data_IF_389490308083
#
_entry.id   IF_389490308083
#
_cell.length_a   1.000
_cell.length_b   1.000
_cell.length_c   1.000
_cell.angle_alpha   90.00
_cell.angle_beta   90.00
_cell.angle_gamma   90.00
#
_symmetry.space_group_name_H-M   'P 1'
#
loop_
_entity.id
_entity.type
_entity.pdbx_description
1 polymer ?
#
# COMPACT_ATOMS: atom_id res chain seq x y z
N UNK A 1 -1.52 1.83 35.45
CA UNK A 1 -1.22 0.49 35.14
C UNK A 1 -0.17 -0.41 35.64
N UNK A 2 1.21 0.41 35.24
CA UNK A 2 2.14 -0.31 35.57
C UNK A 2 2.46 -0.29 37.33
N UNK A 3 1.98 0.77 38.21
CA UNK A 3 2.00 0.69 39.46
C UNK A 3 0.99 -0.25 40.57
N UNK A 4 0.34 -0.89 39.21
CA UNK A 4 -0.64 -2.33 39.86
C UNK A 4 0.46 -3.50 40.24
N UNK A 5 1.74 -3.18 39.79
CA UNK A 5 2.66 -4.33 39.61
C UNK A 5 3.89 -4.02 40.70
N UNK A 6 4.40 -4.88 41.69
CA UNK A 6 5.33 -4.66 42.40
C UNK A 6 6.53 -4.08 41.95
N UNK A 7 7.14 -2.99 42.93
CA UNK A 7 8.49 -2.29 42.26
C UNK A 7 9.50 -3.07 41.57
N UNK A 8 9.31 -4.44 42.71
CA UNK A 8 10.33 -5.50 41.81
C UNK A 8 9.96 -6.15 40.75
N UNK A 9 8.95 -6.13 40.21
CA UNK A 9 8.67 -6.55 38.89
C UNK A 9 9.53 -5.87 37.53
N UNK A 10 10.33 -6.27 36.99
CA UNK A 10 10.85 -5.76 36.00
C UNK A 10 10.22 -5.46 34.29
N UNK A 11 8.80 -5.64 34.73
CA UNK A 11 7.85 -4.83 33.67
C UNK A 11 7.67 -3.54 33.45
N UNK A 12 8.07 -2.89 32.14
CA UNK A 12 8.37 -1.42 32.15
C UNK A 12 7.09 -1.29 30.76
N UNK A 13 6.61 -2.01 30.18
CA UNK A 13 5.15 -1.82 29.71
C UNK A 13 4.66 -3.07 29.26
N UNK A 14 3.22 -2.17 29.28
CA UNK A 14 2.06 -3.26 28.98
C UNK A 14 0.94 -2.54 27.85
N UNK A 15 1.14 -3.77 26.77
CA UNK A 15 0.09 -3.41 25.83
C UNK A 15 -1.39 -4.08 25.86
N UNK A 16 -2.37 -3.51 25.81
CA UNK A 16 -3.35 -3.96 25.77
C UNK A 16 -4.64 -3.30 24.58
N UNK A 17 -5.59 -4.03 24.26
CA UNK A 17 -6.38 -3.68 23.26
C UNK A 17 -7.66 -2.59 23.91
N UNK A 18 -8.12 -1.54 22.63
CA UNK A 18 -9.42 -0.19 23.26
C UNK A 18 -9.65 -0.15 21.72
N UNK A 19 -11.01 -0.36 22.19
CA UNK A 19 -11.99 0.76 21.31
C UNK A 19 -11.81 2.08 21.51
N UNK A 20 -10.84 2.61 21.16
CA UNK A 20 -10.93 4.39 21.43
C UNK A 20 -11.21 5.35 19.91
N UNK A 21 -10.93 4.39 19.08
CA UNK A 21 -11.65 5.96 18.34
C UNK A 21 -12.83 4.72 17.19
N UNK A 22 -14.04 5.78 16.71
CA UNK A 22 -14.44 5.39 15.87
C UNK A 22 -14.56 5.79 14.23
N UNK A 23 -14.72 4.98 13.14
CA UNK A 23 -13.42 5.93 11.65
C UNK A 23 -15.13 5.54 10.85
N UNK A 24 -14.92 6.26 9.68
CA UNK A 24 -16.00 6.37 9.05
C UNK A 24 -15.63 6.17 7.16
N UNK A 25 -15.88 5.33 6.00
CA UNK A 25 -15.09 4.92 5.25
C UNK A 25 -16.22 5.53 4.38
N UNK A 26 -16.08 6.28 3.36
CA UNK A 26 -16.50 5.97 1.85
C UNK A 26 -16.34 6.40 1.07
N UNK A 27 -16.63 6.11 -0.43
CA UNK A 27 -15.83 5.42 -1.61
C UNK A 27 -16.79 5.09 -2.40
N UNK A 28 -16.33 4.94 -3.80
CA UNK A 28 -17.22 4.69 -5.00
C UNK A 28 -15.72 4.14 -5.67
N UNK A 29 -16.35 2.26 -6.51
CA UNK A 29 -15.68 1.69 -7.02
C UNK A 29 -16.53 1.67 -8.22
N UNK A 30 -15.74 1.52 -8.84
CA UNK A 30 -15.73 1.29 -10.98
C UNK A 30 -15.44 0.03 -11.53
N UNK A 31 -16.23 -1.04 -11.93
CA UNK A 31 -15.25 -1.64 -13.13
C UNK A 31 -16.11 -1.79 -14.20
N UNK A 32 -15.35 -2.12 -15.03
CA UNK A 32 -15.65 -2.41 -16.58
C UNK A 32 -14.65 -3.08 -17.39
N UNK A 33 -15.64 -4.04 -18.24
CA UNK A 33 -14.54 -5.20 -19.12
C UNK A 33 -14.90 -5.23 -20.06
N UNK A 34 -14.47 -5.45 -21.27
CA UNK A 34 -14.31 -5.20 -22.94
C UNK A 34 -14.17 -6.29 -23.03
N UNK A 35 -14.96 -7.06 -24.21
CA UNK A 35 -14.04 -8.38 -25.43
C UNK A 35 -14.26 -8.06 -26.38
N UNK A 36 -13.83 -7.63 -27.18
CA UNK A 36 -14.19 -8.04 -28.56
C UNK A 36 -13.46 -8.97 -29.30
N UNK A 37 -13.87 -10.03 -30.49
CA UNK A 37 -12.97 -11.23 -31.03
C UNK A 37 -12.97 -10.30 -32.59
N UNK A 38 -11.94 -10.15 -33.03
CA UNK A 38 -11.27 -9.09 -34.30
C UNK A 38 -11.26 -10.29 -35.30
N UNK A 39 -11.01 -11.57 -35.04
CA UNK A 39 -11.04 -12.56 -35.78
C UNK A 39 -11.19 -14.09 -35.50
N UNK A 40 -11.24 -15.20 -36.39
CA UNK A 40 -11.30 -16.14 -35.68
C UNK A 40 -10.45 -16.94 -34.76
N UNK A 41 -8.76 -15.89 -35.00
CA UNK A 41 -7.46 -16.60 -34.07
C UNK A 41 -7.44 -15.23 -33.55
N UNK A 42 -7.84 -13.91 -33.12
CA UNK A 42 -7.83 -12.77 -32.41
C UNK A 42 -8.50 -12.37 -31.63
N UNK A 43 -8.13 -11.69 -30.50
CA UNK A 43 -9.20 -10.95 -29.76
C UNK A 43 -8.29 -10.40 -28.87
N UNK A 44 -9.46 -8.89 -28.48
CA UNK A 44 -9.26 -7.74 -27.27
C UNK A 44 -9.78 -8.00 -26.34
N UNK A 45 -9.05 -7.94 -25.12
CA UNK A 45 -9.65 -7.72 -23.88
C UNK A 45 -9.26 -6.45 -23.03
N UNK A 46 -10.22 -5.61 -22.17
CA UNK A 46 -9.48 -4.01 -21.83
C UNK A 46 -10.28 -4.87 -20.61
N UNK A 47 -9.48 -4.06 -19.51
CA UNK A 47 -10.44 -3.85 -18.33
C UNK A 47 -10.26 -2.47 -17.96
N UNK A 48 -10.83 -1.83 -16.90
CA UNK A 48 -10.53 -0.47 -15.75
C UNK A 48 -11.07 -0.78 -14.82
N UNK A 49 -10.45 -0.93 -13.88
CA UNK A 49 -11.01 -0.54 -12.57
C UNK A 49 -10.68 0.61 -11.90
N UNK A 50 -11.51 1.30 -11.66
CA UNK A 50 -11.26 3.08 -10.58
C UNK A 50 -11.57 2.30 -8.99
N UNK A 51 -11.32 3.32 -7.79
CA UNK A 51 -11.32 2.95 -6.60
C UNK A 51 -11.27 4.29 -6.00
N UNK A 52 -12.02 5.10 -5.29
CA UNK A 52 -11.74 6.82 -4.84
C UNK A 52 -12.33 5.85 -3.54
N UNK A 53 -11.90 6.23 -2.19
CA UNK A 53 -12.33 6.17 -1.21
C UNK A 53 -11.60 7.12 -0.16
N UNK A 54 -12.57 7.59 1.11
CA UNK A 54 -11.67 8.51 2.15
C UNK A 54 -12.00 7.95 3.54
N UNK A 55 -11.41 7.62 4.50
CA UNK A 55 -11.68 6.99 5.98
C UNK A 55 -10.81 8.40 7.00
N UNK A 56 -12.13 8.69 7.35
CA UNK A 56 -11.77 9.63 8.79
C UNK A 56 -12.05 9.52 9.78
N UNK A 57 -11.14 9.57 10.74
CA UNK A 57 -11.64 9.30 12.44
C UNK A 57 -12.90 10.23 13.44
N UNK A 58 -14.22 10.31 13.25
CA UNK A 58 -15.36 10.84 13.19
C UNK A 58 -15.41 10.86 15.05
N UNK A 59 -14.46 10.16 15.54
CA UNK A 59 -14.07 10.30 17.30
C UNK A 59 -13.38 9.43 17.86
N UNK A 60 -12.63 10.30 18.99
CA UNK A 60 -11.36 9.42 20.12
C UNK A 60 -12.31 9.54 20.78
N UNK A 61 -12.35 8.48 21.76
CA UNK A 61 -13.02 8.21 23.60
C UNK A 61 -11.31 9.08 24.24
N UNK A 62 -11.87 9.65 24.98
CA UNK A 62 -11.15 10.23 26.26
C UNK A 62 -9.93 9.29 27.01
N UNK A 63 -8.78 9.77 27.29
CA UNK A 63 -7.94 8.46 27.74
C UNK A 63 -8.18 8.34 29.15
N UNK A 64 -8.24 6.86 30.02
CA UNK A 64 -9.27 6.73 30.96
C UNK A 64 -8.40 7.08 31.86
N UNK A 65 -8.52 7.83 33.28
CA UNK A 65 -8.14 9.04 33.61
C UNK A 65 -6.73 8.04 34.91
N UNK A 66 -7.22 6.63 34.69
CA UNK A 66 -6.30 6.11 35.36
C UNK A 66 -4.96 6.08 34.80
N UNK A 67 -4.83 6.03 33.55
CA UNK A 67 -3.39 6.15 32.51
C UNK A 67 -2.95 7.48 32.88
N UNK A 68 -3.60 8.38 32.78
CA UNK A 68 -3.11 9.83 33.46
C UNK A 68 -2.73 10.08 34.60
N UNK A 69 -3.00 9.55 35.58
CA UNK A 69 -2.84 9.78 36.70
C UNK A 69 -0.57 9.40 36.79
N UNK A 70 -0.36 10.20 37.30
CA UNK A 70 1.31 10.03 37.08
C UNK A 70 1.71 10.84 36.04
N UNK A 71 1.25 10.97 35.25
CA UNK A 71 1.81 11.38 33.77
C UNK A 71 2.34 12.75 34.27
N UNK A 72 3.17 13.67 33.46
CA UNK A 72 3.82 14.71 33.82
C UNK A 72 3.27 15.87 32.28
N UNK A 73 2.51 14.75 31.43
CA UNK A 73 2.00 15.18 30.04
C UNK A 73 0.95 14.30 29.67
N UNK A 74 -0.20 15.02 28.78
CA UNK A 74 -1.31 14.39 28.39
C UNK A 74 -1.15 13.24 27.85
N UNK A 75 -1.50 12.09 28.28
CA UNK A 75 -1.36 10.66 27.65
C UNK A 75 -1.97 10.65 26.66
N UNK A 76 -1.69 10.53 24.94
CA UNK A 76 -2.85 10.16 24.01
C UNK A 76 -2.73 8.64 23.69
N UNK A 77 -3.72 7.87 23.58
CA UNK A 77 -3.76 6.80 23.46
C UNK A 77 -3.29 6.51 21.47
N UNK A 78 -3.69 7.15 21.04
CA UNK A 78 -3.38 7.46 19.41
C UNK A 78 -2.96 9.14 19.02
N UNK A 79 -2.13 8.90 18.53
CA UNK A 79 -0.97 10.15 18.39
C UNK A 79 -1.37 10.37 16.62
N UNK A 80 -0.67 11.40 16.14
CA UNK A 80 -0.72 11.76 15.04
C UNK A 80 -0.46 10.90 14.06
N UNK A 81 0.60 10.13 14.09
CA UNK A 81 0.96 9.14 13.39
C UNK A 81 0.07 8.16 13.18
N UNK A 82 -0.45 7.77 14.13
CA UNK A 82 -1.25 6.43 14.49
C UNK A 82 -2.51 6.70 13.38
N UNK A 83 -2.83 8.39 13.65
CA UNK A 83 -4.13 9.09 13.07
C UNK A 83 -3.79 9.12 11.41
N UNK A 84 -2.76 9.49 11.20
CA UNK A 84 -2.23 9.27 9.56
C UNK A 84 -2.17 7.92 9.23
N UNK A 85 -1.75 7.10 9.68
CA UNK A 85 -2.00 5.27 9.08
C UNK A 85 -3.58 4.92 8.95
N UNK A 86 -4.14 5.62 9.53
CA UNK A 86 -5.80 5.30 9.65
C UNK A 86 -6.83 5.94 7.90
N UNK A 87 -5.98 7.58 7.87
CA UNK A 87 -6.57 9.14 7.11
C UNK A 87 -5.89 9.00 6.17
N UNK A 88 -4.54 9.13 6.01
CA UNK A 88 -3.96 9.66 4.99
C UNK A 88 -2.66 8.73 4.44
N UNK A 89 -2.01 7.91 5.16
CA UNK A 89 -0.97 6.72 4.38
C UNK A 89 -1.06 5.59 3.03
N UNK A 90 -2.58 5.85 3.12
CA UNK A 90 -3.44 5.17 2.43
C UNK A 90 -3.70 5.83 1.11
N UNK A 91 -3.35 5.26 -0.13
CA UNK A 91 -3.32 5.75 -1.37
C UNK A 91 -5.27 6.05 -1.52
N UNK A 92 -6.19 7.24 -1.86
CA UNK A 92 -7.53 7.29 -1.58
C UNK A 92 -8.00 7.43 -3.05
N UNK A 93 -7.10 7.10 -3.94
CA UNK A 93 -7.36 7.04 -5.55
C UNK A 93 -6.58 5.61 -6.18
N UNK A 94 -7.18 4.71 -6.56
CA UNK A 94 -6.16 3.53 -7.82
C UNK A 94 -7.04 3.25 -8.54
N UNK A 95 -5.85 3.58 -9.92
CA UNK A 95 -6.61 3.05 -10.72
C UNK A 95 -5.45 1.63 -11.54
N UNK A 96 -6.47 0.86 -11.84
CA UNK A 96 -6.05 -0.14 -12.77
C UNK A 96 -6.62 -0.44 -14.13
N UNK A 97 -5.62 -0.33 -15.22
CA UNK A 97 -6.08 -0.49 -16.46
C UNK A 97 -5.09 -1.94 -17.00
N UNK A 98 -5.70 -2.84 -17.57
CA UNK A 98 -5.07 -4.43 -18.60
C UNK A 98 -5.61 -4.16 -19.79
N UNK A 99 -4.91 -4.25 -20.37
CA UNK A 99 -5.09 -4.64 -21.83
C UNK A 99 -4.31 -6.05 -22.48
N UNK A 100 -5.02 -7.08 -22.33
CA UNK A 100 -4.98 -8.18 -23.43
C UNK A 100 -5.57 -8.38 -25.01
N UNK A 101 -4.44 -9.02 -25.48
CA UNK A 101 -4.30 -8.93 -27.01
C UNK A 101 -3.88 -10.54 -27.34
N UNK A 102 -5.14 -11.20 -27.73
CA UNK A 102 -5.09 -12.64 -28.12
C UNK A 102 -4.61 -12.99 -29.31
N UNK A 103 -3.40 -13.24 -30.39
CA UNK A 103 -3.14 -13.28 -31.49
C UNK A 103 -2.77 -14.87 -31.82
N UNK A 104 -3.64 -15.56 -32.38
CA UNK A 104 -3.17 -17.15 -32.79
C UNK A 104 -2.74 -17.58 -31.53
N UNK A 105 -1.16 -18.23 -31.42
CA UNK A 105 -0.58 -18.94 -29.81
C UNK A 105 0.01 -17.79 -29.03
N UNK A 106 -0.46 -16.97 -29.78
CA UNK A 106 0.09 -15.38 -28.83
C UNK A 106 -0.50 -15.08 -27.82
N UNK A 107 -0.10 -14.63 -26.13
CA UNK A 107 -1.12 -13.85 -25.28
C UNK A 107 -0.29 -12.84 -24.91
N UNK A 108 -0.57 -11.56 -25.22
CA UNK A 108 -0.03 -10.34 -24.78
C UNK A 108 -0.70 -9.62 -23.58
N UNK A 109 -0.12 -9.77 -22.53
CA UNK A 109 -0.93 -8.58 -21.62
C UNK A 109 0.00 -7.46 -21.39
N UNK A 110 -0.69 -6.37 -21.25
CA UNK A 110 0.18 -4.89 -20.29
C UNK A 110 -1.11 -4.64 -19.39
N UNK A 111 -0.45 -4.43 -18.17
CA UNK A 111 -1.19 -3.77 -16.94
C UNK A 111 -0.54 -2.38 -16.35
N UNK A 112 -1.64 -1.38 -16.36
CA UNK A 112 -1.44 -0.23 -15.51
C UNK A 112 -1.69 -0.12 -14.19
N UNK A 113 -1.38 -0.11 -13.00
CA UNK A 113 -1.48 0.43 -11.84
C UNK A 113 -0.87 1.99 -11.67
N UNK A 114 -2.02 2.48 -11.35
CA UNK A 114 -1.44 4.14 -10.96
C UNK A 114 -2.12 4.34 -9.19
N UNK A 115 -1.62 4.18 -8.32
CA UNK A 115 -1.58 4.98 -6.95
C UNK A 115 -1.48 5.75 -6.59
N UNK A 116 -2.57 6.95 -5.93
CA UNK A 116 -2.49 8.42 -5.63
C UNK A 116 -1.40 8.44 -4.55
N UNK A 117 -1.51 9.75 -4.19
CA UNK A 117 -0.44 10.64 -3.52
C UNK A 117 -1.12 9.73 -1.85
N UNK A 118 0.02 9.31 -0.78
CA UNK A 118 -0.07 9.71 0.47
C UNK A 118 0.27 10.51 1.23
N UNK A 119 0.00 11.03 2.56
CA UNK A 119 0.92 11.81 3.64
C UNK A 119 1.23 10.89 4.33
N UNK A 120 2.20 10.75 4.97
CA UNK A 120 2.42 10.21 6.40
C UNK A 120 3.26 10.92 7.05
N UNK A 121 3.04 10.60 8.45
CA UNK A 121 3.69 11.15 9.49
C UNK A 121 4.41 10.54 10.58
N UNK A 122 5.55 11.48 10.97
CA UNK A 122 6.31 10.84 11.82
C UNK A 122 6.80 11.76 13.10
N UNK A 123 6.96 10.76 13.84
CA UNK A 123 7.26 11.62 15.16
C UNK A 123 8.51 11.36 15.54
N UNK A 124 10.06 11.92 15.49
CA UNK A 124 11.26 11.29 15.74
C UNK A 124 11.57 11.67 17.19
N UNK A 125 12.42 10.68 17.73
CA UNK A 125 12.71 11.01 19.38
C UNK A 125 13.18 12.39 19.54
N UNK A 126 12.53 13.25 20.49
CA UNK A 126 13.08 14.66 21.03
C UNK A 126 12.51 15.64 19.90
N UNK A 127 11.72 15.01 19.13
CA UNK A 127 11.48 16.23 17.32
C UNK A 127 9.84 16.14 17.65
N UNK A 128 9.51 17.67 17.28
CA UNK A 128 8.11 17.76 17.12
C UNK A 128 7.58 16.37 15.64
N UNK A 129 6.45 16.53 15.46
CA UNK A 129 6.18 15.60 14.45
C UNK A 129 6.49 16.18 13.35
N UNK A 130 6.35 15.43 12.43
CA UNK A 130 6.77 15.55 10.71
C UNK A 130 5.91 15.31 9.69
N UNK A 131 5.62 15.47 8.89
CA UNK A 131 5.07 14.97 7.46
C UNK A 131 5.71 15.09 6.55
N UNK A 132 5.46 14.02 5.18
CA UNK A 132 5.89 14.51 3.96
C UNK A 132 4.80 13.64 2.96
N UNK A 133 4.27 14.38 1.96
CA UNK A 133 3.31 14.14 0.67
C UNK A 133 4.20 13.42 0.02
N UNK A 134 3.91 11.77 -0.34
CA UNK A 134 4.59 11.04 -1.29
C UNK A 134 3.89 11.18 -2.64
N UNK A 135 4.25 11.40 -3.57
CA UNK A 135 3.67 11.46 -4.91
C UNK A 135 3.10 10.59 -6.18
N UNK A 136 1.82 10.52 -6.13
CA UNK A 136 1.18 9.64 -7.01
C UNK A 136 1.74 8.96 -8.30
N UNK A 137 2.21 7.53 -8.08
CA UNK A 137 3.10 6.42 -8.65
C UNK A 137 1.89 5.64 -9.62
N UNK A 138 2.36 5.10 -11.03
CA UNK A 138 2.01 4.76 -12.33
C UNK A 138 3.39 3.16 -12.48
N UNK A 139 2.61 2.14 -12.27
CA UNK A 139 3.51 1.06 -12.52
C UNK A 139 2.77 0.09 -13.59
N UNK A 140 3.71 -0.32 -14.60
CA UNK A 140 3.53 -0.68 -15.90
C UNK A 140 3.89 -2.34 -15.67
N UNK A 141 3.51 -3.41 -15.93
CA UNK A 141 3.32 -4.70 -15.92
C UNK A 141 3.29 -5.17 -17.13
N UNK A 142 4.24 -6.27 -17.68
CA UNK A 142 3.45 -6.98 -19.10
C UNK A 142 4.22 -8.41 -19.19
N UNK A 143 3.24 -8.94 -19.59
CA UNK A 143 3.39 -10.39 -20.30
C UNK A 143 3.21 -10.65 -21.46
N UNK A 144 3.70 -11.62 -22.12
CA UNK A 144 3.98 -12.25 -23.29
C UNK A 144 3.93 -14.12 -22.94
N UNK A 145 2.89 -14.68 -23.50
CA UNK A 145 2.77 -15.86 -23.26
C UNK A 145 2.73 -16.78 -24.90
N UNK A 146 3.72 -17.82 -25.07
CA UNK A 146 3.27 -18.07 -26.05
C UNK A 146 3.30 -19.75 -26.24
N UNK A 147 1.69 -20.00 -26.37
CA UNK A 147 1.34 -21.58 -26.48
C UNK A 147 2.78 -22.10 -27.77
N UNK A 148 3.46 -23.00 -27.19
CA UNK A 148 4.05 -23.96 -28.41
C UNK A 148 3.53 -24.89 -28.87
N UNK A 149 3.12 -26.12 -28.18
CA UNK A 149 1.96 -26.84 -28.71
C UNK A 149 0.51 -26.79 -27.38
N UNK A 150 -0.27 -28.12 -27.52
CA UNK A 150 -1.37 -27.97 -26.87
C UNK A 150 -1.02 -28.28 -24.99
N UNK A 151 0.15 -28.68 -24.97
CA UNK A 151 0.68 -29.59 -23.84
C UNK A 151 1.66 -28.27 -23.25
N UNK A 152 2.47 -27.42 -23.77
CA UNK A 152 3.44 -26.93 -23.78
C UNK A 152 3.46 -25.24 -24.08
N UNK A 153 3.35 -24.84 -22.53
CA UNK A 153 3.29 -23.40 -23.06
C UNK A 153 4.70 -22.01 -22.56
N UNK A 154 5.27 -21.39 -22.95
CA UNK A 154 6.29 -20.56 -21.95
C UNK A 154 5.81 -19.11 -22.01
N UNK A 155 5.98 -18.23 -21.16
CA UNK A 155 5.34 -17.26 -20.45
C UNK A 155 6.43 -16.43 -19.83
N UNK A 156 7.13 -14.76 -20.89
CA UNK A 156 7.96 -13.79 -20.18
C UNK A 156 7.13 -13.01 -19.35
N UNK A 157 8.02 -12.16 -18.57
CA UNK A 157 6.98 -11.50 -17.77
C UNK A 157 7.38 -10.27 -17.49
N UNK A 158 7.22 -9.39 -17.06
CA UNK A 158 7.72 -8.06 -16.31
C UNK A 158 6.93 -7.35 -15.49
N UNK A 159 7.44 -7.26 -13.89
CA UNK A 159 6.38 -6.44 -13.22
C UNK A 159 7.18 -5.13 -13.11
N UNK A 160 6.49 -3.99 -13.00
CA UNK A 160 7.70 -2.98 -12.84
C UNK A 160 8.40 -2.64 -13.93
N UNK A 161 8.24 -2.79 -15.15
CA UNK A 161 9.28 -2.61 -16.06
C UNK A 161 9.99 -1.43 -15.91
N UNK A 162 9.61 -0.42 -16.04
CA UNK A 162 9.79 1.11 -15.43
C UNK A 162 11.05 0.88 -14.25
N UNK A 163 11.04 -0.05 -13.54
CA UNK A 163 11.78 0.48 -12.50
C UNK A 163 11.43 1.40 -11.43
N UNK A 164 10.23 1.76 -11.27
CA UNK A 164 9.81 2.61 -9.96
C UNK A 164 9.57 2.74 -9.15
N UNK A 165 9.74 3.51 -8.11
CA UNK A 165 10.09 3.08 -6.89
C UNK A 165 9.09 4.69 -5.90
N UNK A 166 8.70 4.63 -4.89
CA UNK A 166 8.12 5.20 -4.23
C UNK A 166 9.28 6.05 -3.77
N UNK A 167 8.84 7.74 -3.20
CA UNK A 167 9.26 8.82 -3.29
C UNK A 167 10.53 8.66 -1.91
N UNK A 168 11.58 8.79 -1.88
CA UNK A 168 12.99 8.86 -0.80
C UNK A 168 11.79 9.69 0.20
N UNK A 169 12.38 9.01 1.35
CA UNK A 169 11.98 10.20 2.97
C UNK A 169 12.97 11.16 2.33
N UNK A 170 13.23 12.61 2.60
CA UNK A 170 13.60 13.54 2.87
C UNK A 170 14.30 14.02 4.44
N UNK A 171 15.12 15.12 3.92
CA UNK A 171 15.93 15.25 5.43
C UNK A 171 15.25 15.79 6.02
N UNK A 172 14.13 16.52 6.10
CA UNK A 172 12.71 17.41 6.80
C UNK A 172 12.34 16.03 7.86
N UNK A 173 12.03 14.80 6.71
CA UNK A 173 11.45 13.69 7.28
C UNK A 173 12.28 12.75 7.82
N UNK A 174 11.89 12.49 9.37
CA UNK A 174 13.01 11.97 10.46
C UNK A 174 13.11 10.04 9.46
N UNK A 175 14.49 10.12 9.46
CA UNK A 175 15.04 8.70 9.20
C UNK A 175 14.46 7.22 10.30
N UNK A 176 14.19 6.69 10.08
CA UNK A 176 14.33 5.35 11.37
C UNK A 176 15.10 4.70 11.17
N UNK A 177 15.98 4.36 9.83
CA UNK A 177 16.87 3.16 9.80
C UNK A 177 18.39 4.30 9.94
N UNK A 178 18.30 5.47 10.16
CA UNK A 178 19.40 6.56 10.43
C UNK A 178 20.12 6.18 8.65
N UNK A 179 18.86 6.36 8.05
CA UNK A 179 19.94 6.27 6.42
C UNK A 179 19.65 5.06 5.77
N UNK A 180 19.59 3.87 6.35
CA UNK A 180 19.88 2.71 6.19
C UNK A 180 18.78 2.55 5.15
N UNK A 181 17.60 2.92 4.95
CA UNK A 181 16.21 2.37 4.67
C UNK A 181 15.68 3.99 3.88
N UNK A 182 15.75 4.29 2.72
CA UNK A 182 15.47 5.65 2.04
C UNK A 182 13.73 5.69 1.89
N UNK A 183 12.79 4.78 2.16
CA UNK A 183 11.81 4.83 2.11
C UNK A 183 11.23 4.95 3.69
N UNK A 184 9.87 5.68 3.76
CA UNK A 184 9.24 5.22 5.03
C UNK A 184 8.34 4.22 5.29
N UNK A 185 7.86 3.92 6.54
CA UNK A 185 7.53 2.72 6.96
C UNK A 185 6.03 2.74 7.55
N UNK A 186 5.49 4.34 7.43
CA UNK A 186 4.13 5.20 7.68
C UNK A 186 3.60 5.18 6.70
N UNK A 187 3.97 4.75 5.22
CA UNK A 187 2.74 5.11 3.85
C UNK A 187 3.20 3.66 3.04
N UNK A 188 2.37 2.91 2.24
CA UNK A 188 2.82 2.01 1.15
C UNK A 188 1.72 2.15 0.30
N UNK A 189 2.23 2.54 -0.73
CA UNK A 189 1.50 2.73 -2.20
C UNK A 189 1.73 1.75 -2.67
N UNK A 190 2.92 1.18 -2.64
CA UNK A 190 3.13 -0.29 -3.49
C UNK A 190 4.56 -0.59 -3.03
N UNK A 191 5.12 -1.75 -3.33
CA UNK A 191 6.02 -2.54 -2.86
C UNK A 191 7.36 -1.70 -3.46
N UNK A 192 8.52 -1.56 -2.60
CA UNK A 192 9.95 -1.06 -3.06
C UNK A 192 11.01 -1.87 -3.94
N UNK A 193 10.75 -3.14 -4.22
CA UNK A 193 11.65 -4.32 -5.09
C UNK A 193 11.90 -3.49 -6.27
N UNK A 194 11.12 -2.95 -7.20
CA UNK A 194 12.00 -2.35 -8.60
C UNK A 194 11.18 -3.24 -9.58
N UNK A 195 11.54 -3.49 -10.80
CA UNK A 195 11.42 -3.98 -11.54
C UNK A 195 11.71 -5.55 -11.45
N UNK A 196 10.71 -6.16 -11.48
CA UNK A 196 11.51 -7.96 -11.31
C UNK A 196 10.80 -8.86 -12.90
N UNK A 197 11.46 -9.30 -13.58
CA UNK A 197 11.32 -10.28 -14.55
C UNK A 197 11.53 -11.48 -14.37
N UNK A 198 10.33 -12.50 -15.22
CA UNK A 198 10.68 -13.52 -14.51
C UNK A 198 10.08 -14.56 -15.97
N UNK A 199 10.15 -15.69 -16.08
CA UNK A 199 10.13 -16.56 -17.10
C UNK A 199 8.90 -17.89 -16.40
N UNK A 200 7.62 -18.11 -16.77
CA UNK A 200 7.20 -19.57 -16.03
C UNK A 200 6.77 -20.65 -17.45
N UNK A 201 7.34 -21.90 -17.48
CA UNK A 201 7.61 -23.04 -18.04
C UNK A 201 5.41 -23.82 -17.57
N UNK A 202 5.08 -24.14 -18.99
CA UNK A 202 3.97 -24.76 -18.10
C UNK A 202 3.34 -25.95 -19.17
N UNK A 203 3.35 -27.00 -18.45
CA UNK A 203 3.20 -28.79 -19.40
C UNK A 203 2.32 -28.81 -18.32
N UNK A 204 0.97 -29.16 -19.50
CA UNK A 204 0.06 -29.94 -19.19
C UNK A 204 0.10 -32.05 -19.44
N UNK A 205 0.14 -32.46 -18.63
CA UNK A 205 0.10 -33.59 -18.36
C UNK A 205 -1.74 -34.57 -19.35
#
# INVERSE_FOLDING_TARGET
>A
MLAAFPPSSQIKEVTFFTNHINTRTRGIDFVTNFKQSLSPKSSLNASVAFTVNKTEITSQKATPAKLQAGATSPVKLIDTVSNSLIETSQPRNKVLVSLGYQISKFNITVKGSYFGKVVAWEKPLGQPHRSQTFAGKTLIDATINYDISKKFSITLGANNIFNVYPDKVGANYASYSSGQIPFTRNANQFGFNGAYYYTTLNLKF
#
